data_IF_481327837744
#
_entry.id   IF_481327837744
#
_cell.length_a   1.000
_cell.length_b   1.000
_cell.length_c   1.000
_cell.angle_alpha   90.00
_cell.angle_beta   90.00
_cell.angle_gamma   90.00
#
_symmetry.space_group_name_H-M   'P 1'
#
loop_
_entity.id
_entity.type
_entity.pdbx_description
1 polymer ?
#
# COMPACT_ATOMS: atom_id res chain seq x y z
N UNK A 1 -23.38 -5.45 31.40
CA UNK A 1 -22.81 -6.81 31.19
C UNK A 1 -23.41 -7.29 30.24
N UNK A 2 -22.43 -7.55 28.97
CA UNK A 2 -22.67 -8.02 27.79
C UNK A 2 -22.00 -9.64 28.75
N UNK A 3 -23.84 -10.71 28.52
CA UNK A 3 -23.75 -12.44 28.83
C UNK A 3 -22.93 -13.25 27.54
N UNK A 4 -22.08 -13.04 27.82
CA UNK A 4 -21.39 -14.20 26.81
C UNK A 4 -21.96 -15.91 26.89
N UNK A 5 -23.19 -16.28 27.52
CA UNK A 5 -24.11 -17.13 27.20
C UNK A 5 -25.43 -16.97 26.47
N UNK A 6 -25.43 -15.34 25.98
CA UNK A 6 -26.61 -15.40 25.16
C UNK A 6 -26.26 -15.41 23.27
N UNK A 7 -24.65 -15.02 23.45
CA UNK A 7 -23.96 -15.54 22.06
C UNK A 7 -24.00 -16.72 21.55
N UNK A 8 -24.36 -17.91 22.54
CA UNK A 8 -24.33 -19.02 21.78
C UNK A 8 -25.80 -19.15 21.10
N UNK A 9 -26.97 -18.80 21.57
CA UNK A 9 -28.39 -18.35 20.80
C UNK A 9 -28.52 -17.54 19.18
N UNK A 10 -27.11 -17.49 19.04
CA UNK A 10 -27.38 -16.65 17.44
C UNK A 10 -26.74 -18.16 16.44
N UNK A 11 -26.74 -19.09 16.90
CA UNK A 11 -25.64 -20.00 16.53
C UNK A 11 -26.42 -20.38 15.17
N UNK A 12 -26.62 -19.92 14.14
CA UNK A 12 -27.04 -20.39 12.87
C UNK A 12 -26.89 -22.06 12.88
N UNK A 13 -27.86 -23.13 12.60
CA UNK A 13 -28.34 -24.36 13.02
C UNK A 13 -27.40 -24.94 12.12
N UNK A 14 -26.70 -24.31 11.06
CA UNK A 14 -25.68 -25.15 9.68
C UNK A 14 -24.73 -23.82 9.18
N UNK A 15 -23.67 -23.77 10.13
CA UNK A 15 -22.57 -23.24 9.91
C UNK A 15 -21.47 -24.15 8.92
N UNK A 16 -21.98 -23.55 7.42
CA UNK A 16 -20.94 -24.15 6.39
C UNK A 16 -19.58 -23.94 6.16
N UNK A 17 -19.24 -23.18 6.66
CA UNK A 17 -17.82 -22.82 6.77
C UNK A 17 -16.42 -23.88 7.34
N UNK A 18 -15.69 -23.80 6.43
CA UNK A 18 -14.78 -25.00 6.35
C UNK A 18 -14.19 -24.26 7.52
N UNK A 19 -13.92 -25.42 8.36
CA UNK A 19 -12.79 -25.09 9.54
C UNK A 19 -12.85 -23.63 11.08
N UNK A 20 -14.52 -23.55 10.83
CA UNK A 20 -14.87 -22.68 11.25
C UNK A 20 -15.62 -23.55 12.68
N UNK A 21 -15.37 -22.90 13.98
CA UNK A 21 -16.14 -23.04 15.39
C UNK A 21 -17.19 -22.40 15.92
N UNK A 22 -17.73 -21.10 15.18
CA UNK A 22 -18.34 -20.41 15.20
C UNK A 22 -18.57 -19.73 14.40
N UNK A 23 -19.84 -19.17 13.83
CA UNK A 23 -20.43 -18.47 12.77
C UNK A 23 -21.29 -17.30 13.10
N UNK A 24 -21.19 -16.02 12.49
CA UNK A 24 -21.35 -14.72 13.50
C UNK A 24 -22.88 -14.89 11.79
N UNK A 25 -22.36 -15.27 10.54
CA UNK A 25 -23.55 -15.68 9.52
C UNK A 25 -23.24 -16.70 8.24
N UNK A 26 -23.32 -17.00 7.49
CA UNK A 26 -23.22 -18.25 6.58
C UNK A 26 -21.80 -17.66 5.57
N UNK A 27 -21.61 -16.43 5.96
CA UNK A 27 -20.44 -16.23 4.86
C UNK A 27 -19.37 -15.42 6.12
N UNK A 28 -19.25 -15.90 7.39
CA UNK A 28 -18.36 -14.91 8.37
C UNK A 28 -18.20 -15.90 9.81
N UNK A 29 -17.23 -16.48 9.67
CA UNK A 29 -16.77 -17.03 10.65
C UNK A 29 -16.14 -16.35 12.15
N UNK A 30 -16.58 -16.34 13.36
CA UNK A 30 -16.27 -15.58 14.45
C UNK A 30 -14.92 -16.31 15.15
N UNK A 31 -15.14 -17.36 14.83
CA UNK A 31 -14.27 -18.62 15.53
C UNK A 31 -13.72 -19.85 14.83
N UNK A 32 -12.09 -19.80 14.39
CA UNK A 32 -11.70 -20.36 13.73
C UNK A 32 -11.40 -21.95 14.45
N UNK A 33 -11.51 -23.05 14.01
CA UNK A 33 -10.59 -24.05 14.66
C UNK A 33 -9.28 -23.92 15.46
N UNK A 34 -8.95 -24.31 16.71
CA UNK A 34 -7.62 -24.41 16.74
C UNK A 34 -6.67 -24.62 15.79
N UNK A 35 -5.36 -23.82 15.70
CA UNK A 35 -4.23 -23.89 15.04
C UNK A 35 -4.58 -23.67 13.83
N UNK A 36 -5.98 -22.86 13.47
CA UNK A 36 -6.20 -22.30 11.68
C UNK A 36 -6.08 -20.46 12.26
N UNK A 37 -5.76 -19.92 11.04
CA UNK A 37 -5.39 -18.27 11.37
C UNK A 37 -6.80 -17.52 10.47
N UNK A 38 -7.79 -16.98 10.92
CA UNK A 38 -8.58 -15.78 10.31
C UNK A 38 -8.26 -15.18 9.79
N UNK A 39 -8.88 -14.84 8.33
CA UNK A 39 -8.88 -13.92 7.25
C UNK A 39 -10.41 -13.44 7.47
N UNK A 40 -11.11 -12.37 7.19
CA UNK A 40 -12.15 -11.67 6.55
C UNK A 40 -13.49 -12.73 6.84
N UNK A 41 -13.27 -13.11 7.62
CA UNK A 41 -14.83 -14.06 8.73
C UNK A 41 -14.29 -15.76 7.90
N UNK A 42 -13.08 -16.16 7.67
CA UNK A 42 -12.65 -17.24 6.49
C UNK A 42 -11.87 -17.45 7.86
N UNK A 43 -11.40 -19.41 7.73
CA UNK A 43 -10.27 -19.92 8.25
C UNK A 43 -9.32 -20.68 7.33
N UNK A 44 -8.05 -20.67 7.39
CA UNK A 44 -7.52 -21.08 6.75
C UNK A 44 -6.07 -21.68 7.31
N UNK A 45 -6.10 -22.74 6.75
CA UNK A 45 -4.58 -23.80 7.67
C UNK A 45 -3.40 -23.06 7.54
N UNK A 46 -2.85 -22.07 6.38
CA UNK A 46 -1.74 -20.93 6.40
C UNK A 46 -2.50 -19.98 6.27
N UNK A 47 -1.63 -18.68 6.25
CA UNK A 47 -1.73 -17.41 5.75
C UNK A 47 -1.48 -17.25 4.28
N UNK A 48 -2.63 -17.26 3.30
CA UNK A 48 -2.83 -17.11 1.65
C UNK A 48 -1.59 -15.64 0.83
N UNK A 49 -0.59 -15.74 0.17
CA UNK A 49 0.43 -15.26 -0.33
C UNK A 49 0.00 -14.03 -0.29
N UNK A 50 1.09 -12.86 0.35
CA UNK A 50 1.06 -11.74 0.29
C UNK A 50 0.54 -11.12 1.97
N UNK A 51 0.42 -12.60 2.97
CA UNK A 51 -0.47 -12.45 4.37
C UNK A 51 0.27 -12.70 5.25
N UNK A 52 0.55 -12.12 6.41
CA UNK A 52 1.72 -12.70 7.53
C UNK A 52 0.35 -12.73 8.46
N UNK A 53 0.71 -13.75 9.57
CA UNK A 53 0.37 -13.72 11.04
C UNK A 53 0.65 -12.27 11.96
N UNK A 54 -0.13 -11.77 12.18
CA UNK A 54 -0.22 -10.99 13.41
C UNK A 54 0.74 -11.13 14.53
N UNK A 55 1.90 -10.85 15.08
CA UNK A 55 2.50 -11.11 16.09
C UNK A 55 1.24 -11.42 17.46
N UNK A 56 1.41 -12.45 17.99
CA UNK A 56 0.62 -13.26 18.82
C UNK A 56 -0.81 -13.41 18.66
N UNK A 57 -1.10 -13.41 17.41
CA UNK A 57 -2.74 -13.40 17.21
C UNK A 57 -3.14 -14.80 15.86
N UNK A 58 -3.87 -15.55 16.26
CA UNK A 58 -4.01 -16.38 14.57
C UNK A 58 -4.84 -15.86 13.72
N UNK A 59 -4.19 -14.41 13.47
CA UNK A 59 -5.46 -13.53 12.53
C UNK A 59 -3.92 -13.54 11.11
N UNK A 60 -4.01 -13.74 10.14
CA UNK A 60 -3.88 -13.24 9.03
C UNK A 60 -4.33 -11.91 8.69
N UNK A 61 -3.24 -11.08 9.14
CA UNK A 61 -3.45 -9.35 8.63
C UNK A 61 -2.65 -9.55 7.29
N UNK A 62 -3.52 -9.08 5.91
CA UNK A 62 -2.76 -8.81 4.84
C UNK A 62 -1.56 -8.18 5.19
N UNK A 63 -0.27 -8.36 4.15
CA UNK A 63 0.71 -7.12 4.57
C UNK A 63 0.04 -6.09 4.26
N UNK A 64 -0.37 -5.34 4.99
CA UNK A 64 -0.71 -3.78 4.74
C UNK A 64 0.76 -3.54 4.00
N UNK A 65 -0.02 -3.45 2.41
CA UNK A 65 0.51 -3.35 1.22
C UNK A 65 1.73 -1.31 2.10
N UNK A 66 3.18 -1.83 2.45
CA UNK A 66 4.21 -1.33 2.94
C UNK A 66 3.52 -0.11 1.90
N UNK A 67 2.79 0.95 2.20
CA UNK A 67 2.05 1.77 1.15
C UNK A 67 3.55 2.91 1.38
N UNK A 68 4.62 2.42 0.75
CA UNK A 68 6.17 2.68 0.75
C UNK A 68 5.78 3.84 0.75
N UNK A 69 5.69 4.54 1.96
CA UNK A 69 5.76 5.85 2.12
C UNK A 69 6.48 7.01 1.70
N UNK A 70 5.84 7.48 0.13
CA UNK A 70 7.38 8.07 -0.45
C UNK A 70 7.43 9.24 0.34
N UNK A 71 8.48 9.83 0.29
CA UNK A 71 8.94 10.85 1.03
C UNK A 71 8.30 12.02 0.36
N UNK A 72 8.79 13.51 1.26
CA UNK A 72 8.70 14.62 0.38
C UNK A 72 8.93 14.67 -0.73
N UNK A 73 7.75 15.55 -1.33
CA UNK A 73 8.62 15.86 -3.02
C UNK A 73 9.38 17.04 -3.04
N UNK A 74 9.86 16.71 -4.09
CA UNK A 74 11.25 18.03 -4.06
C UNK A 74 10.17 18.95 -4.78
N UNK A 75 11.13 19.86 -4.98
CA UNK A 75 10.89 21.44 -5.20
C UNK A 75 10.53 21.38 -6.96
N UNK A 76 9.66 21.98 -7.63
CA UNK A 76 9.48 21.81 -8.85
C UNK A 76 10.40 22.36 -9.46
N UNK A 77 11.14 21.68 -10.47
CA UNK A 77 11.97 22.14 -11.43
C UNK A 77 12.22 23.73 -12.00
N UNK A 78 12.41 24.62 -12.73
CA UNK A 78 12.48 25.24 -13.68
C UNK A 78 11.27 24.88 -14.66
N UNK A 79 10.19 26.12 -14.93
CA UNK A 79 9.89 25.77 -16.25
C UNK A 79 11.06 25.54 -17.81
N UNK A 80 10.33 24.72 -18.33
CA UNK A 80 11.57 24.08 -19.30
C UNK A 80 10.44 23.87 -20.77
N UNK A 81 11.33 24.31 -22.33
CA UNK A 81 10.90 23.68 -23.36
C UNK A 81 11.94 23.06 -23.94
N UNK A 82 11.85 21.92 -24.34
CA UNK A 82 12.75 20.67 -24.84
C UNK A 82 14.36 21.22 -24.56
N UNK A 83 14.20 20.97 -23.09
CA UNK A 83 15.77 21.26 -22.10
C UNK A 83 16.09 22.90 -22.25
N UNK A 84 15.33 23.64 -22.70
CA UNK A 84 15.72 25.28 -22.59
C UNK A 84 14.99 25.83 -21.65
N UNK A 85 15.33 26.94 -21.09
CA UNK A 85 14.50 28.03 -20.27
C UNK A 85 14.16 28.98 -20.80
N UNK A 86 14.95 29.43 -22.00
CA UNK A 86 14.62 30.51 -22.74
C UNK A 86 13.50 30.35 -23.63
N UNK A 87 13.08 31.90 -24.30
CA UNK A 87 12.34 31.76 -25.99
C UNK A 87 11.15 30.81 -25.90
N UNK A 88 10.99 30.62 -25.12
CA UNK A 88 8.85 29.64 -24.87
C UNK A 88 8.32 30.95 -23.86
N UNK A 89 6.95 30.65 -24.55
CA UNK A 89 5.98 30.71 -23.36
C UNK A 89 4.92 29.71 -22.27
N UNK A 90 5.12 28.91 -23.31
CA UNK A 90 4.43 27.52 -22.35
C UNK A 90 5.58 26.45 -22.45
N UNK A 91 6.05 25.73 -21.19
CA UNK A 91 6.90 24.22 -20.95
C UNK A 91 5.68 23.68 -19.96
N UNK A 92 7.22 22.82 -19.35
CA UNK A 92 6.60 21.59 -18.96
C UNK A 92 7.89 21.84 -17.09
N UNK A 93 7.33 21.50 -15.90
CA UNK A 93 7.73 21.26 -14.77
C UNK A 93 7.64 19.87 -14.38
N UNK A 94 9.18 19.60 -13.93
CA UNK A 94 9.09 17.95 -13.56
C UNK A 94 9.45 18.24 -11.63
N UNK A 95 9.06 17.25 -10.64
CA UNK A 95 9.07 17.06 -9.52
C UNK A 95 9.37 15.63 -9.41
N UNK A 96 10.59 15.48 -8.20
CA UNK A 96 10.41 14.01 -8.09
C UNK A 96 10.25 13.46 -6.44
N UNK A 97 9.64 12.42 -6.20
CA UNK A 97 9.60 12.02 -4.59
C UNK A 97 10.34 10.51 -4.87
N UNK A 98 10.93 10.24 -4.07
CA UNK A 98 11.73 9.10 -3.32
C UNK A 98 11.52 8.44 -2.43
N UNK A 99 11.19 7.17 -2.41
CA UNK A 99 10.88 6.31 -1.14
C UNK A 99 11.35 6.70 0.18
N UNK A 100 11.17 7.15 1.17
CA UNK A 100 11.68 7.14 2.40
C UNK A 100 12.70 5.47 2.69
N UNK A 101 13.66 6.12 3.01
CA UNK A 101 14.50 4.81 3.37
C UNK A 101 14.00 4.58 5.08
N UNK A 102 13.42 3.39 4.60
CA UNK A 102 13.01 2.85 6.22
C UNK A 102 14.16 1.78 6.38
N UNK A 103 15.23 2.43 7.41
CA UNK A 103 16.18 1.29 7.54
C UNK A 103 15.70 0.10 8.04
N UNK A 104 15.33 -1.15 7.46
CA UNK A 104 15.07 -2.31 7.66
C UNK A 104 16.54 -3.14 7.71
N UNK A 105 16.67 -3.99 8.56
CA UNK A 105 18.26 -4.57 8.22
C UNK A 105 17.81 -5.33 6.74
N UNK A 106 18.66 -5.48 5.94
CA UNK A 106 19.21 -6.42 5.08
C UNK A 106 19.17 -8.09 5.36
N UNK A 107 17.90 -8.42 5.24
CA UNK A 107 18.28 -9.95 5.04
C UNK A 107 17.18 -10.66 4.61
N UNK A 108 17.63 -11.77 3.35
CA UNK A 108 16.87 -12.40 2.21
C UNK A 108 15.91 -11.97 1.73
N UNK A 109 16.72 -12.13 0.45
CA UNK A 109 16.18 -12.06 -0.75
C UNK A 109 14.82 -12.79 -1.21
N UNK A 110 13.97 -11.96 -1.78
CA UNK A 110 13.04 -12.28 -2.67
C UNK A 110 12.04 -11.62 -2.96
N UNK A 111 12.23 -10.80 -4.42
CA UNK A 111 11.17 -10.89 -4.79
C UNK A 111 10.18 -9.38 -4.80
N UNK A 112 10.72 -8.53 -4.33
CA UNK A 112 10.00 -6.77 -3.75
C UNK A 112 10.63 -6.07 -4.42
N UNK A 113 11.73 -6.09 -5.85
CA UNK A 113 12.22 -4.49 -6.15
C UNK A 113 10.99 -3.87 -7.27
N UNK A 114 10.16 -4.08 -7.07
CA UNK A 114 9.06 -3.75 -8.44
C UNK A 114 8.04 -2.66 -7.83
N UNK A 115 8.18 -2.83 -6.48
CA UNK A 115 6.89 -1.64 -5.81
C UNK A 115 7.38 -0.41 -5.05
N UNK A 116 8.25 -0.25 -5.01
CA UNK A 116 8.56 0.77 -4.60
C UNK A 116 9.47 1.78 -5.30
N UNK A 117 9.29 2.14 -6.30
CA UNK A 117 9.88 3.25 -7.09
C UNK A 117 9.89 4.60 -7.20
N UNK A 118 10.99 5.55 -7.17
CA UNK A 118 10.74 7.06 -7.37
C UNK A 118 9.26 7.31 -7.97
N UNK A 119 8.56 8.14 -7.72
CA UNK A 119 7.86 8.86 -8.95
C UNK A 119 7.86 9.92 -8.97
N UNK A 120 7.20 10.51 -10.23
CA UNK A 120 8.18 11.48 -11.24
C UNK A 120 6.63 11.91 -11.63
N UNK A 121 6.63 13.89 -11.36
CA UNK A 121 5.44 13.79 -11.43
C UNK A 121 5.55 15.53 -12.67
N UNK A 122 4.71 15.90 -13.52
CA UNK A 122 5.10 16.93 -14.50
C UNK A 122 3.44 17.55 -14.63
N UNK A 123 4.08 18.88 -14.66
CA UNK A 123 3.03 19.56 -14.68
C UNK A 123 3.15 21.12 -15.97
N UNK A 124 2.25 21.20 -16.61
CA UNK A 124 2.38 22.63 -17.67
C UNK A 124 2.70 23.81 -17.09
N UNK A 125 3.73 24.57 -17.35
CA UNK A 125 4.13 25.69 -17.10
C UNK A 125 3.86 27.02 -17.93
N UNK A 126 3.50 28.05 -17.87
CA UNK A 126 3.29 29.35 -18.52
C UNK A 126 4.11 30.54 -18.20
N UNK A 127 5.14 31.06 -18.57
CA UNK A 127 6.49 31.94 -18.33
C UNK A 127 6.32 33.12 -19.31
N UNK A 128 6.84 34.31 -18.93
CA UNK A 128 7.36 35.53 -20.06
C UNK A 128 8.54 34.91 -21.23
N UNK A 129 8.05 34.94 -22.38
CA UNK A 129 8.97 34.49 -23.41
C UNK A 129 10.17 35.60 -23.20
N UNK A 130 11.15 35.22 -22.64
CA UNK A 130 12.50 35.74 -22.51
C UNK A 130 13.47 35.22 -23.77
N UNK A 131 13.90 36.16 -24.51
CA UNK A 131 14.91 36.04 -25.79
C UNK A 131 15.97 35.16 -25.03
N UNK A 132 16.43 33.63 -25.71
CA UNK A 132 17.73 33.37 -25.83
C UNK A 132 18.70 34.29 -25.26
N UNK A 133 20.01 34.46 -24.98
CA UNK A 133 21.11 35.23 -25.09
C UNK A 133 21.82 33.94 -25.91
N UNK A 134 22.28 33.85 -26.97
CA UNK A 134 22.95 33.36 -27.48
C UNK A 134 24.57 33.73 -26.58
N UNK A 135 24.71 32.96 -25.49
CA UNK A 135 26.09 33.07 -25.11
C UNK A 135 26.84 31.72 -25.98
N UNK A 136 27.82 32.31 -26.85
CA UNK A 136 29.17 31.93 -27.23
C UNK A 136 29.36 30.39 -26.72
N UNK A 137 29.37 29.06 -27.25
CA UNK A 137 30.27 28.04 -27.55
C UNK A 137 31.57 28.10 -27.02
#
# INVERSE_FOLDING_TARGET
MFDPSLLSLLCFSECKIDNCEACFNRNFCTKCKEGLYSHSGRCYVSCPPGQRTANETMECVGQHALECELGEWSQWSSCMKKNKTCGFKKGSQFRVRAPLQQTYAADSSSTFEETCTSQSERRKCVVPKTPCVKGKS
#
